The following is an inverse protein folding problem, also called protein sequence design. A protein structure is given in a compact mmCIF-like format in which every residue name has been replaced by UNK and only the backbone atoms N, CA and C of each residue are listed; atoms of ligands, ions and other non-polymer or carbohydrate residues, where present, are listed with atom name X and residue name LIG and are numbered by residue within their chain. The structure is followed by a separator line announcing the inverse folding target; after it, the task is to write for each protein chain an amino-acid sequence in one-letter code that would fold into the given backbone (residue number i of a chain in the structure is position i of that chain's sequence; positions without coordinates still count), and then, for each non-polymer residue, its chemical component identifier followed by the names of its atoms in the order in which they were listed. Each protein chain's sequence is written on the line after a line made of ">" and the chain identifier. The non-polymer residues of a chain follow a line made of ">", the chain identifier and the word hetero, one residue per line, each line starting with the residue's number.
data_IF_980949631337
#
_entry.id   IF_980949631337
#
_cell.length_a   1.000
_cell.length_b   1.000
_cell.length_c   1.000
_cell.angle_alpha   90.00
_cell.angle_beta   90.00
_cell.angle_gamma   90.00
#
_symmetry.space_group_name_H-M   'P 1'
#
loop_
_entity.id
_entity.type
_entity.pdbx_description
1 polymer ?
#
# COMPACT_ATOMS: atom_id res chain seq x y z
N UNK A 1 66.70 9.73 -13.81
CA UNK A 1 66.04 8.95 -13.49
C UNK A 1 65.18 9.15 -12.47
N UNK A 2 65.40 8.97 -10.85
CA UNK A 2 64.75 9.40 -9.88
C UNK A 2 63.89 10.37 -9.51
N UNK A 3 63.93 11.53 -10.46
CA UNK A 3 62.49 12.65 -10.39
C UNK A 3 61.37 11.94 -11.23
N UNK A 4 61.85 11.20 -12.03
CA UNK A 4 60.35 11.09 -12.96
C UNK A 4 60.00 9.98 -12.36
N UNK A 5 60.29 8.92 -11.50
CA UNK A 5 59.41 7.64 -11.26
C UNK A 5 58.83 8.47 -9.59
N UNK A 6 58.82 9.65 -8.94
CA UNK A 6 57.82 10.13 -8.31
C UNK A 6 57.20 10.81 -8.56
N UNK A 7 56.85 11.28 -10.16
CA UNK A 7 55.79 12.40 -10.09
C UNK A 7 54.95 11.05 -10.99
N UNK A 8 55.34 9.34 -11.74
CA UNK A 8 53.73 8.75 -11.82
C UNK A 8 53.60 8.62 -10.98
N UNK A 9 53.85 8.22 -9.59
CA UNK A 9 53.64 7.42 -8.38
C UNK A 9 52.53 8.64 -7.86
N UNK A 10 52.49 10.09 -7.78
CA UNK A 10 51.98 10.77 -7.55
C UNK A 10 50.89 10.39 -8.19
N UNK A 11 50.75 10.39 -9.27
CA UNK A 11 49.74 10.58 -10.47
C UNK A 11 48.40 9.51 -10.50
N UNK A 12 49.04 8.07 -10.01
CA UNK A 12 48.40 6.81 -9.72
C UNK A 12 47.58 7.00 -8.33
N UNK A 13 48.06 7.74 -7.62
CA UNK A 13 47.30 8.46 -6.30
C UNK A 13 46.00 9.09 -6.16
N UNK A 14 45.77 9.80 -7.47
CA UNK A 14 44.91 10.69 -7.19
C UNK A 14 43.49 10.17 -8.10
N UNK A 15 43.38 9.19 -8.49
CA UNK A 15 42.75 8.52 -9.19
C UNK A 15 41.92 7.21 -8.49
N UNK A 16 42.18 7.53 -7.22
CA UNK A 16 40.66 6.79 -6.53
C UNK A 16 40.01 7.92 -6.62
N UNK A 17 38.64 7.83 -7.72
CA UNK A 17 38.11 8.44 -8.08
C UNK A 17 37.08 7.96 -7.06
N UNK A 18 36.06 8.61 -5.83
CA UNK A 18 35.02 8.54 -5.18
C UNK A 18 34.20 7.92 -6.05
N UNK A 19 33.97 7.08 -6.63
CA UNK A 19 32.28 6.75 -6.97
C UNK A 19 31.28 6.96 -5.91
N UNK A 20 31.41 8.45 -5.80
CA UNK A 20 29.96 8.17 -4.64
C UNK A 20 28.94 7.98 -5.04
N UNK A 21 28.73 6.60 -3.98
CA UNK A 21 27.57 5.71 -4.15
C UNK A 21 26.46 7.05 -4.38
N UNK A 22 25.90 6.59 -5.23
CA UNK A 22 24.59 7.65 -5.89
C UNK A 22 23.75 7.48 -3.92
N UNK A 23 23.45 8.47 -3.77
CA UNK A 23 22.52 8.56 -2.71
C UNK A 23 21.44 7.89 -2.50
N UNK A 24 20.83 6.94 -1.58
CA UNK A 24 20.19 6.46 -1.48
C UNK A 24 18.69 6.70 -2.02
N UNK A 25 17.51 6.34 -2.78
CA UNK A 25 16.59 7.16 -3.33
C UNK A 25 15.37 7.45 -2.26
N UNK A 26 14.59 8.26 -2.17
CA UNK A 26 13.62 8.56 -1.39
C UNK A 26 12.77 7.54 -1.87
N UNK A 27 11.51 7.54 -1.15
CA UNK A 27 10.38 6.36 -1.41
C UNK A 27 8.95 7.15 -1.17
N UNK A 28 7.95 7.39 -1.91
CA UNK A 28 6.47 7.46 -1.23
C UNK A 28 5.65 6.72 -1.90
N UNK A 29 4.73 5.67 -1.23
CA UNK A 29 3.31 5.20 -1.70
C UNK A 29 2.45 5.79 -1.50
N UNK A 30 1.68 6.33 -2.23
CA UNK A 30 0.57 6.93 -1.95
C UNK A 30 -0.81 5.49 -2.44
N UNK A 31 -1.77 5.36 -1.15
CA UNK A 31 -2.15 4.30 -1.17
C UNK A 31 -3.65 4.29 -0.87
N UNK A 32 -4.54 4.44 -1.74
CA UNK A 32 -5.74 4.72 -2.21
C UNK A 32 -7.00 3.69 -1.04
N UNK A 33 -7.56 4.23 -0.37
CA UNK A 33 -8.91 3.12 -0.25
C UNK A 33 -10.19 3.16 -1.11
N UNK A 34 -10.35 1.68 -1.47
CA UNK A 34 -11.39 1.45 -2.00
C UNK A 34 -11.54 1.93 -3.56
N UNK A 35 -10.58 2.73 -4.54
CA UNK A 35 -10.66 3.24 -6.01
C UNK A 35 -10.18 2.08 -6.77
N UNK A 36 -11.49 1.90 -7.45
CA UNK A 36 -11.30 1.20 -8.81
C UNK A 36 -10.34 1.07 -10.12
N UNK A 37 -10.11 0.16 -10.43
CA UNK A 37 -9.06 0.41 -11.95
C UNK A 37 -9.55 1.14 -12.96
N UNK A 38 -10.52 1.29 -13.09
CA UNK A 38 -11.70 2.50 -13.84
C UNK A 38 -11.76 3.55 -13.57
N UNK A 39 -11.33 3.80 -12.43
CA UNK A 39 -11.39 5.34 -11.86
C UNK A 39 -10.72 6.71 -11.96
N UNK A 40 -9.70 6.51 -12.46
CA UNK A 40 -8.94 7.84 -12.85
C UNK A 40 -8.66 7.26 -14.54
N UNK A 41 -8.05 8.47 -15.28
CA UNK A 41 -8.28 8.61 -16.42
C UNK A 41 -7.00 8.06 -17.41
N UNK A 42 -5.54 7.52 -16.92
CA UNK A 42 -4.67 6.71 -17.10
C UNK A 42 -5.07 5.43 -17.49
N UNK A 43 -6.13 4.47 -16.65
CA UNK A 43 -6.94 3.67 -16.64
C UNK A 43 -8.03 3.66 -17.55
N UNK A 44 -8.65 4.48 -17.89
CA UNK A 44 -9.80 4.62 -18.96
C UNK A 44 -11.24 4.97 -18.59
N UNK A 45 -10.82 6.03 -17.18
CA UNK A 45 -11.76 6.85 -16.84
C UNK A 45 -12.03 7.77 -17.76
N UNK A 46 -13.59 8.34 -18.00
CA UNK A 46 -14.34 9.15 -18.90
C UNK A 46 -15.08 10.11 -17.81
N UNK A 47 -14.79 10.42 -16.91
CA UNK A 47 -16.07 10.93 -15.84
C UNK A 47 -15.13 11.53 -14.76
N UNK A 48 -14.21 10.93 -14.05
CA UNK A 48 -13.14 11.46 -13.29
C UNK A 48 -11.94 12.20 -14.26
N UNK A 49 -11.76 13.53 -13.42
CA UNK A 49 -10.87 14.57 -14.30
C UNK A 49 -9.74 14.19 -12.68
N UNK A 50 -8.59 13.63 -13.54
CA UNK A 50 -7.75 13.62 -12.84
C UNK A 50 -5.68 14.18 -13.85
N UNK A 51 -6.00 15.29 -13.93
CA UNK A 51 -4.66 16.11 -14.40
C UNK A 51 -3.60 15.50 -14.03
N UNK A 52 -3.26 15.51 -12.47
CA UNK A 52 -2.12 15.06 -11.82
C UNK A 52 -1.67 13.60 -12.12
N UNK A 53 -2.69 12.64 -12.03
CA UNK A 53 -2.48 11.35 -12.54
C UNK A 53 -2.12 11.31 -13.77
N UNK A 54 -2.88 11.84 -14.66
CA UNK A 54 -2.31 11.89 -15.96
C UNK A 54 -0.97 12.63 -16.53
N UNK A 55 -0.28 13.59 -15.29
CA UNK A 55 0.48 13.82 -15.69
C UNK A 55 1.91 12.97 -14.93
N UNK A 56 1.66 12.56 -14.17
CA UNK A 56 2.30 11.73 -13.82
C UNK A 56 2.56 10.35 -14.03
N UNK A 57 1.29 9.26 -15.00
CA UNK A 57 1.58 8.76 -16.37
C UNK A 57 2.38 8.92 -17.10
N UNK A 58 2.06 10.04 -17.94
CA UNK A 58 3.21 10.68 -19.12
C UNK A 58 4.29 10.55 -18.88
N UNK A 59 4.84 11.41 -17.30
CA UNK A 59 6.26 11.23 -17.04
C UNK A 59 6.89 10.17 -16.27
N UNK A 60 6.42 9.11 -16.13
CA UNK A 60 6.52 7.79 -15.45
C UNK A 60 5.88 6.71 -15.97
N UNK A 61 5.53 5.54 -15.46
CA UNK A 61 5.30 4.43 -16.20
C UNK A 61 3.75 3.77 -15.66
N UNK A 62 2.69 3.29 -16.14
CA UNK A 62 1.82 2.51 -15.94
C UNK A 62 1.94 1.07 -15.92
N UNK A 63 1.80 0.57 -14.53
CA UNK A 63 1.55 -0.80 -14.48
C UNK A 63 0.26 -1.50 -14.59
N UNK A 64 -0.20 -2.52 -15.70
CA UNK A 64 -1.42 -2.33 -15.89
C UNK A 64 -2.06 -4.12 -15.67
N UNK A 65 -0.89 -4.70 -14.69
CA UNK A 65 -1.30 -6.33 -14.14
C UNK A 65 -0.54 -5.89 -12.69
N UNK A 66 -0.87 -5.06 -12.14
CA UNK A 66 -0.40 -4.56 -10.28
C UNK A 66 -1.52 -5.32 -9.47
N UNK A 67 -0.85 -5.93 -8.76
CA UNK A 67 -2.52 -6.77 -7.91
C UNK A 67 -2.14 -6.26 -6.13
N UNK A 68 -2.98 -6.73 -5.83
CA UNK A 68 -3.56 -6.29 -4.40
C UNK A 68 -3.31 -7.67 -3.48
N UNK A 69 -2.91 -8.46 -2.52
CA UNK A 69 -2.55 -9.71 -2.09
C UNK A 69 -4.24 -10.32 -1.36
N UNK A 70 -5.12 -8.73 -1.46
CA UNK A 70 -6.50 -9.22 -0.84
C UNK A 70 -7.28 -8.07 -1.19
N UNK A 71 -7.98 -8.37 -1.22
CA UNK A 71 -9.70 -7.74 -1.80
C UNK A 71 -10.63 -6.67 -0.91
N UNK A 72 -9.60 -6.65 0.20
CA UNK A 72 -9.96 -5.87 1.43
C UNK A 72 -9.04 -5.02 2.41
N UNK A 73 -9.20 -3.95 3.08
CA UNK A 73 -8.52 -2.95 3.75
C UNK A 73 -7.34 -3.55 4.51
N UNK A 74 -7.66 -4.51 6.01
CA UNK A 74 -6.35 -4.81 6.68
C UNK A 74 -5.78 -6.06 5.85
N UNK A 75 -6.51 -6.96 5.07
CA UNK A 75 -5.03 -8.15 4.89
C UNK A 75 -4.60 -7.17 3.92
N UNK A 76 -4.84 -6.34 3.17
CA UNK A 76 -4.06 -5.87 1.91
C UNK A 76 -2.79 -5.02 2.29
N UNK A 77 -3.59 -3.95 3.29
CA UNK A 77 -2.23 -3.02 4.19
C UNK A 77 -1.15 -4.14 4.85
N UNK A 78 -1.64 -5.37 5.66
CA UNK A 78 -0.57 -6.17 6.24
C UNK A 78 0.15 -6.67 4.77
N UNK A 79 -0.39 -7.22 4.12
CA UNK A 79 0.91 -7.56 2.63
C UNK A 79 1.45 -6.53 2.28
N UNK A 80 1.07 -5.17 2.06
CA UNK A 80 2.11 -4.05 1.38
C UNK A 80 3.08 -4.12 2.96
N UNK A 81 3.00 -3.80 4.32
CA UNK A 81 3.67 -3.39 4.93
C UNK A 81 4.92 -4.76 4.97
N UNK A 82 4.11 -5.85 5.09
CA UNK A 82 5.22 -7.08 5.21
C UNK A 82 5.77 -8.14 4.28
N UNK A 83 5.75 -7.83 2.95
CA UNK A 83 5.99 -8.20 1.61
C UNK A 83 5.17 -9.86 2.53
N UNK A 84 4.13 -10.10 2.59
CA UNK A 84 3.46 -10.86 2.74
C UNK A 84 2.56 -11.69 2.35
N UNK A 85 1.75 -12.53 2.01
CA UNK A 85 0.61 -13.09 2.10
C UNK A 85 -0.08 -13.16 3.41
N UNK A 86 -1.57 -12.30 3.57
CA UNK A 86 -2.00 -11.94 5.15
C UNK A 86 -2.20 -13.12 5.93
N UNK A 87 -2.25 -14.40 5.11
CA UNK A 87 -2.59 -15.49 5.82
C UNK A 87 -1.14 -16.06 6.34
N UNK A 88 -0.18 -15.71 6.07
CA UNK A 88 0.86 -15.89 6.37
C UNK A 88 1.27 -15.27 7.52
N UNK A 89 0.88 -13.98 8.06
CA UNK A 89 1.31 -12.89 9.40
C UNK A 89 0.08 -13.19 9.84
N UNK A 90 -0.97 -14.18 9.66
CA UNK A 90 -2.31 -14.24 10.06
C UNK A 90 -3.13 -13.09 10.49
N UNK A 91 -3.18 -12.14 9.53
CA UNK A 91 -3.84 -11.28 9.23
C UNK A 91 -5.09 -11.02 7.93
N UNK A 92 -5.04 -12.29 7.64
CA UNK A 92 -6.06 -12.20 6.42
C UNK A 92 -7.80 -11.63 6.93
N UNK A 93 -7.72 -11.63 8.38
CA UNK A 93 -9.17 -11.21 8.69
C UNK A 93 -9.02 -10.41 10.01
N UNK A 94 -9.59 -9.57 10.74
CA UNK A 94 -9.44 -9.32 12.06
C UNK A 94 -10.73 -10.57 13.06
N UNK A 95 -10.88 -10.29 14.04
CA UNK A 95 -11.48 -11.17 15.04
C UNK A 95 -12.60 -11.09 15.17
N UNK A 96 -13.48 -11.69 14.47
CA UNK A 96 -15.30 -11.92 13.79
C UNK A 96 -15.30 -11.18 12.67
N UNK A 97 -14.23 -10.19 12.39
CA UNK A 97 -15.03 -9.57 11.32
C UNK A 97 -13.96 -9.32 10.06
N UNK A 98 -13.89 -9.52 8.83
CA UNK A 98 -13.16 -9.22 7.25
C UNK A 98 -12.52 -8.58 7.54
N UNK A 99 -11.82 -7.35 8.27
CA UNK A 99 -10.95 -6.31 9.07
C UNK A 99 -11.09 -6.09 10.15
N UNK A 100 -10.06 -5.03 10.75
CA UNK A 100 -9.97 -5.07 12.29
C UNK A 100 -10.84 -3.72 12.40
N UNK A 101 -11.46 -4.09 13.72
CA UNK A 101 -12.28 -3.02 14.09
C UNK A 101 -11.76 -2.43 15.25
N UNK A 102 -12.40 -1.21 16.20
CA UNK A 102 -11.79 -0.73 17.07
C UNK A 102 -11.97 -0.99 18.43
N UNK A 103 -11.01 -1.45 19.15
CA UNK A 103 -10.52 -2.30 20.35
C UNK A 103 -10.46 -3.80 20.22
N UNK A 104 -10.08 -4.01 18.74
CA UNK A 104 -9.91 -5.54 18.15
C UNK A 104 -8.72 -5.77 18.99
N UNK A 105 -8.64 -6.93 20.01
CA UNK A 105 -7.37 -7.24 20.48
C UNK A 105 -5.85 -7.62 19.44
N UNK A 106 -6.89 -8.39 17.86
CA UNK A 106 -5.54 -8.73 17.16
C UNK A 106 -4.92 -7.55 16.07
N UNK A 107 -3.63 -7.34 15.60
CA UNK A 107 -3.10 -6.40 15.19
C UNK A 107 -1.60 -7.07 13.96
N UNK A 108 -1.21 -6.09 13.61
CA UNK A 108 0.13 -6.66 13.36
C UNK A 108 0.73 -7.33 14.07
N UNK A 109 1.82 -8.27 14.26
CA UNK A 109 2.62 -9.05 15.12
C UNK A 109 3.94 -8.14 15.72
N UNK A 110 4.45 -7.93 16.44
CA UNK A 110 5.64 -7.10 16.51
C UNK A 110 6.72 -7.47 15.79
N UNK A 111 6.56 -8.44 15.96
CA UNK A 111 7.72 -9.54 15.44
C UNK A 111 7.93 -9.33 13.87
N UNK A 112 6.80 -9.15 13.19
CA UNK A 112 6.50 -9.00 11.84
C UNK A 112 8.06 -7.57 11.45
N UNK A 113 8.57 -7.86 10.47
CA UNK A 113 9.49 -6.95 10.13
C UNK A 113 8.53 -6.13 8.23
N UNK A 114 8.28 -4.85 9.15
CA UNK A 114 7.72 -4.07 7.99
C UNK A 114 8.74 -3.49 7.00
N UNK A 115 8.28 -2.81 5.76
CA UNK A 115 8.96 -2.18 5.10
C UNK A 115 9.56 -0.89 5.80
N UNK A 116 8.90 -0.60 6.60
CA UNK A 116 9.25 0.83 7.24
C UNK A 116 10.39 0.62 8.24
N UNK A 117 9.89 -0.58 9.00
CA UNK A 117 11.35 -0.74 9.86
C UNK A 117 12.48 -1.65 9.23
N UNK A 118 12.64 -1.85 7.58
CA UNK A 118 14.09 -2.26 7.06
C UNK A 118 14.87 -0.76 6.21
N UNK A 119 14.00 -0.17 6.11
CA UNK A 119 14.05 1.25 5.61
C UNK A 119 14.62 2.37 6.72
N UNK A 120 14.19 2.57 7.98
CA UNK A 120 14.39 2.95 9.30
C UNK A 120 16.22 2.25 9.80
N UNK A 121 16.03 1.05 9.54
CA UNK A 121 17.58 0.61 9.79
C UNK A 121 18.31 0.83 8.59
N UNK A 122 18.16 1.08 7.41
CA UNK A 122 18.84 1.44 6.28
C UNK A 122 19.27 3.12 6.69
N UNK A 123 18.46 4.00 7.68
CA UNK A 123 19.03 5.39 7.95
C UNK A 123 17.84 6.56 7.15
N UNK A 124 16.26 5.78 7.04
CA UNK A 124 15.54 6.88 6.70
C UNK A 124 15.00 7.61 7.51
N UNK A 125 14.44 8.58 7.33
CA UNK A 125 13.04 9.24 8.01
C UNK A 125 12.05 8.57 7.47
N UNK A 126 11.06 8.10 8.45
CA UNK A 126 9.89 7.30 8.15
C UNK A 126 8.79 7.29 8.71
N UNK A 127 7.77 8.25 7.34
CA UNK A 127 6.59 8.80 8.08
C UNK A 127 5.64 8.17 7.40
N UNK A 128 4.15 7.86 8.25
CA UNK A 128 2.84 7.22 7.84
C UNK A 128 1.74 8.11 8.19
N UNK A 129 1.27 8.56 7.11
CA UNK A 129 -0.15 9.68 6.99
C UNK A 129 -1.11 9.19 6.27
N UNK A 130 -2.25 8.96 7.04
CA UNK A 130 -3.42 8.59 6.95
C UNK A 130 -3.68 7.33 7.75
N UNK A 131 -5.00 6.54 7.18
CA UNK A 131 -5.10 5.24 7.80
C UNK A 131 -4.72 3.88 7.50
N UNK A 132 -4.52 3.62 8.93
CA UNK A 132 -3.53 2.53 9.47
C UNK A 132 -3.95 1.11 8.75
N UNK A 133 -5.17 0.63 9.87
CA UNK A 133 -5.70 -0.07 9.57
C UNK A 133 -5.18 -1.22 9.77
N UNK A 134 -3.88 -2.15 10.99
CA UNK A 134 -3.14 -2.65 11.31
C UNK A 134 -3.72 -2.87 12.61
N UNK A 135 -4.62 -2.34 13.36
CA UNK A 135 -4.48 -2.75 14.93
C UNK A 135 -4.30 -1.23 15.53
N UNK A 136 -5.03 -0.89 16.37
CA UNK A 136 -5.14 0.17 17.20
C UNK A 136 -4.78 -0.26 18.72
N UNK A 137 -4.16 -1.19 19.28
CA UNK A 137 -3.53 -1.51 20.30
C UNK A 137 -1.82 -0.12 20.87
N UNK A 138 -1.48 0.07 21.26
CA UNK A 138 0.18 0.86 21.17
C UNK A 138 1.02 0.45 20.74
N UNK A 139 1.18 -1.16 20.53
CA UNK A 139 2.15 -1.98 19.77
C UNK A 139 1.81 -2.51 18.58
N UNK A 140 0.79 -1.98 18.28
CA UNK A 140 0.44 -2.13 16.35
C UNK A 140 0.42 -1.08 15.89
N UNK A 141 0.57 0.31 16.20
CA UNK A 141 0.40 1.44 15.99
C UNK A 141 1.82 1.51 14.80
N UNK A 142 1.53 2.33 14.28
CA UNK A 142 2.98 2.79 12.75
C UNK A 142 4.26 2.87 13.67
N UNK A 143 4.25 3.82 14.62
CA UNK A 143 5.19 4.13 15.65
C UNK A 143 5.89 2.70 16.15
N UNK A 144 5.16 1.84 16.66
CA UNK A 144 5.51 0.49 17.35
C UNK A 144 6.18 -0.58 15.42
N UNK A 145 5.55 -0.11 14.52
CA UNK A 145 5.89 -0.89 13.14
C UNK A 145 6.71 -0.13 12.18
N UNK A 146 8.31 0.50 13.06
CA UNK A 146 8.87 1.00 11.90
C UNK A 146 8.44 2.52 11.82
N UNK A 147 7.79 3.62 12.07
CA UNK A 147 7.46 4.47 11.83
C UNK A 147 7.76 5.61 12.54
N UNK A 148 8.86 6.72 12.29
CA UNK A 148 9.27 7.46 13.24
C UNK A 148 8.29 8.44 13.47
N UNK A 149 7.28 9.05 12.62
CA UNK A 149 6.28 9.86 13.06
C UNK A 149 4.82 9.05 11.77
N UNK A 150 3.99 9.30 12.74
CA UNK A 150 2.43 9.13 12.23
C UNK A 150 1.37 9.99 12.46
N UNK A 151 0.60 10.55 11.65
CA UNK A 151 -0.43 11.39 11.57
C UNK A 151 -1.41 10.77 11.19
N UNK A 152 -2.73 10.33 11.72
CA UNK A 152 -4.06 9.38 10.67
C UNK A 152 -4.66 8.91 11.84
N UNK A 153 -5.77 8.18 11.08
CA UNK A 153 -6.79 7.55 11.70
C UNK A 153 -6.47 5.70 12.02
N UNK A 154 -6.24 5.69 13.21
CA UNK A 154 -5.77 3.88 13.58
C UNK A 154 -6.81 2.90 12.69
N UNK A 155 -8.27 2.64 12.16
CA UNK A 155 -9.05 1.96 11.54
C UNK A 155 -9.80 2.95 10.49
N UNK A 156 -10.55 2.16 9.77
CA UNK A 156 -11.78 2.83 8.56
C UNK A 156 -12.50 3.99 9.14
N UNK A 157 -12.52 5.11 8.67
CA UNK A 157 -13.08 6.31 8.50
C UNK A 157 -14.82 5.94 8.62
N UNK A 158 -15.20 5.12 8.49
CA UNK A 158 -16.76 4.55 8.56
C UNK A 158 -16.83 3.74 10.13
N UNK A 159 -15.61 3.89 10.33
CA UNK A 159 -15.95 2.69 11.89
C UNK A 159 -15.79 3.83 12.89
N UNK A 160 -17.34 4.67 12.90
CA UNK A 160 -17.38 5.86 13.99
C UNK A 160 -18.77 5.90 14.44
N UNK A 161 -19.46 6.85 15.44
CA UNK A 161 -20.88 6.45 15.64
C UNK A 161 -22.34 6.67 14.69
N UNK A 162 -21.97 6.97 13.13
CA UNK A 162 -23.03 6.90 12.46
C UNK A 162 -22.82 5.15 11.85
N UNK A 163 -22.27 4.47 12.23
CA UNK A 163 -22.12 2.83 11.86
C UNK A 163 -23.03 2.76 13.40
N UNK A 164 -24.05 2.72 13.00
CA UNK A 164 -25.00 1.88 14.40
C UNK A 164 -25.02 0.85 15.04
N UNK A 165 -24.83 -0.34 13.69
CA UNK A 165 -24.82 -1.66 14.16
C UNK A 165 -23.52 -2.44 14.50
N UNK A 166 -22.39 -1.73 15.25
CA UNK A 166 -21.15 -1.82 15.68
C UNK A 166 -21.03 -0.94 16.58
N UNK A 167 -21.90 -0.12 16.84
CA UNK A 167 -21.49 1.01 18.06
C UNK A 167 -19.77 1.77 18.47
N UNK A 168 -19.29 1.74 16.80
CA UNK A 168 -18.14 2.34 16.98
C UNK A 168 -18.09 3.55 17.77
N UNK A 169 -16.92 3.91 18.48
CA UNK A 169 -16.38 5.24 19.05
C UNK A 169 -16.36 6.42 18.18
N UNK A 170 -16.24 7.91 18.94
CA UNK A 170 -15.59 8.48 17.75
C UNK A 170 -14.52 8.05 17.05
N UNK A 171 -14.02 8.75 15.65
CA UNK A 171 -12.85 8.15 14.81
C UNK A 171 -12.11 9.48 15.45
N UNK A 172 -11.11 8.97 16.45
CA UNK A 172 -9.76 9.86 16.92
C UNK A 172 -8.74 10.10 15.16
N UNK A 173 -7.99 11.06 15.35
CA UNK A 173 -6.97 11.38 14.47
C UNK A 173 -6.02 11.68 15.65
N UNK A 174 -4.67 10.85 15.70
CA UNK A 174 -3.38 11.06 16.47
C UNK A 174 -2.19 11.69 15.83
N UNK A 175 -1.31 11.84 16.69
CA UNK A 175 -0.11 12.02 15.71
C UNK A 175 1.02 11.28 17.13
N UNK A 176 1.31 10.48 16.79
CA UNK A 176 2.19 9.21 16.89
C UNK A 176 1.03 8.34 17.94
N UNK A 177 1.02 8.38 19.08
CA UNK A 177 0.54 7.56 19.82
C UNK A 177 -0.67 8.24 21.04
N UNK A 178 -0.54 9.67 20.40
CA UNK A 178 -1.42 10.19 21.25
C UNK A 178 -3.14 11.09 20.66
N UNK A 179 -3.83 10.67 20.72
CA UNK A 179 -5.50 11.95 19.86
C UNK A 179 -5.10 12.97 20.43
N UNK A 180 -5.26 13.66 19.13
CA UNK A 180 -5.18 15.31 18.75
C UNK A 180 -6.38 15.70 18.06
N UNK A 181 -7.41 15.22 17.60
CA UNK A 181 -8.69 15.66 17.35
C UNK A 181 -9.98 14.34 17.11
N UNK A 182 -10.42 14.07 17.22
CA UNK A 182 -12.09 13.39 17.18
C UNK A 182 -12.77 13.86 15.53
N UNK A 183 -12.75 13.12 14.78
CA UNK A 183 -13.64 12.97 13.53
C UNK A 183 -15.25 12.76 14.43
N UNK A 184 -15.98 14.06 13.89
CA UNK A 184 -17.44 14.06 14.44
C UNK A 184 -18.34 13.79 13.84
N UNK A 185 -17.87 14.99 12.69
CA UNK A 185 -19.15 15.34 11.63
C UNK A 185 -18.29 15.21 10.31
N UNK A 186 -19.68 15.26 9.13
CA UNK A 186 -19.24 14.98 7.61
C UNK A 186 -18.06 15.67 7.30
N UNK A 187 -17.95 17.16 7.54
CA UNK A 187 -17.45 18.21 7.27
C UNK A 187 -15.76 17.53 7.82
N UNK A 188 -15.42 17.00 8.99
CA UNK A 188 -14.57 16.93 9.57
C UNK A 188 -13.57 15.24 8.86
N UNK A 189 -14.75 14.39 7.94
CA UNK A 189 -14.31 13.65 7.25
C UNK A 189 -14.13 13.86 6.22
N UNK A 190 -14.85 15.21 5.39
CA UNK A 190 -14.18 16.16 4.02
C UNK A 190 -12.92 16.38 4.03
N UNK A 191 -12.05 16.63 5.34
CA UNK A 191 -10.88 17.35 5.91
C UNK A 191 -9.72 16.35 5.77
N UNK A 192 -10.05 15.13 6.18
CA UNK A 192 -9.03 14.12 6.10
C UNK A 192 -8.10 13.89 4.92
N UNK A 193 -8.77 14.04 3.27
CA UNK A 193 -7.63 14.07 2.37
C UNK A 193 -6.64 15.25 2.45
N UNK A 194 -6.97 16.39 2.39
CA UNK A 194 -6.14 17.86 3.08
C UNK A 194 -5.14 17.25 3.83
N UNK A 195 -5.48 17.17 5.40
CA UNK A 195 -4.77 17.25 6.39
C UNK A 195 -3.48 16.05 6.50
N UNK A 196 -3.66 15.02 5.77
CA UNK A 196 -3.29 13.99 5.41
C UNK A 196 -2.01 14.37 4.47
N UNK A 197 -1.87 15.14 3.26
CA UNK A 197 -1.23 15.88 2.32
C UNK A 197 -1.06 16.78 3.02
N UNK A 198 -1.17 17.25 4.15
CA UNK A 198 -0.24 18.65 4.06
C UNK A 198 0.97 17.98 4.97
N UNK A 199 0.76 16.94 6.06
CA UNK A 199 1.27 16.57 7.04
C UNK A 199 2.39 15.78 5.95
N UNK A 200 1.87 14.95 5.13
CA UNK A 200 3.13 14.15 4.23
C UNK A 200 3.85 15.19 3.35
N UNK A 201 3.44 16.19 3.08
CA UNK A 201 4.14 17.35 2.18
C UNK A 201 5.00 17.80 3.15
N UNK A 202 4.73 18.23 4.57
CA UNK A 202 5.45 18.80 5.24
C UNK A 202 7.03 17.91 6.24
N UNK A 203 6.58 16.83 6.34
CA UNK A 203 7.36 15.78 6.49
C UNK A 203 8.64 15.79 5.56
N UNK A 204 8.19 15.53 3.84
CA UNK A 204 9.32 15.96 3.06
C UNK A 204 9.86 16.90 3.33
N UNK A 205 9.14 17.62 3.26
CA UNK A 205 9.98 19.23 3.60
C UNK A 205 10.98 19.34 4.68
N UNK A 206 10.35 18.65 5.56
CA UNK A 206 11.50 18.68 6.99
C UNK A 206 12.86 17.31 6.75
N UNK A 207 12.49 16.69 5.91
CA UNK A 207 13.70 15.32 5.91
C UNK A 207 14.49 15.77 4.51
N UNK A 208 14.18 16.87 3.55
CA UNK A 208 14.78 16.65 2.14
C UNK A 208 16.44 16.57 2.30
N UNK A 209 16.96 16.62 3.42
CA UNK A 209 18.24 16.48 3.49
C UNK A 209 18.93 14.74 3.80
N UNK A 210 17.81 14.19 4.03
CA UNK A 210 18.59 12.63 3.98
C UNK A 210 17.08 11.79 3.95
N UNK A 211 17.49 10.39 3.26
CA UNK A 211 16.58 9.65 3.01
C UNK A 211 15.70 9.55 3.66
N UNK A 212 13.98 9.52 2.70
CA UNK A 212 12.88 8.83 3.47
C UNK A 212 12.06 8.23 3.42
N UNK A 213 10.97 7.78 3.83
CA UNK A 213 9.72 6.99 3.28
C UNK A 213 8.66 7.54 3.76
N UNK A 214 7.52 7.90 2.75
CA UNK A 214 6.46 8.16 3.06
C UNK A 214 5.67 7.08 2.62
N UNK A 215 5.04 6.72 3.65
CA UNK A 215 3.86 6.05 3.03
C UNK A 215 2.09 7.13 3.38
N UNK A 216 1.57 7.51 2.67
CA UNK A 216 0.23 8.34 2.42
C UNK A 216 -1.22 7.24 2.00
N UNK A 217 -1.38 6.77 3.39
CA UNK A 217 -2.49 5.89 3.15
C UNK A 217 -3.96 6.27 3.52
N UNK A 218 -4.54 6.96 2.15
CA UNK A 218 -6.05 7.95 1.64
C UNK A 218 -7.11 7.00 2.62
N UNK A 219 -7.89 7.82 3.58
CA UNK A 219 -9.38 7.02 3.63
C UNK A 219 -10.20 7.70 2.60
N UNK A 220 -9.43 8.44 1.70
CA UNK A 220 -10.52 8.64 0.25
C UNK A 220 -9.92 7.34 -0.38
N UNK A 221 -11.35 7.08 -1.21
CA UNK A 221 -12.41 7.27 -1.80
C UNK A 221 -13.36 6.22 -0.69
N UNK A 222 -13.20 5.78 0.27
CA UNK A 222 -13.91 4.79 1.12
C UNK A 222 -14.92 5.83 1.85
N UNK A 223 -16.02 5.33 2.04
CA UNK A 223 -17.60 6.10 2.81
C UNK A 223 -17.00 5.96 4.25
N UNK A 224 -18.18 6.73 5.00
CA UNK A 224 -18.82 7.72 4.56
C UNK A 224 -17.60 9.04 3.19
N UNK A 225 -18.85 9.44 2.31
CA UNK A 225 -18.21 9.96 1.36
C UNK A 225 -18.89 11.51 1.31
N UNK A 226 -17.73 12.70 1.72
CA UNK A 226 -17.99 13.89 1.67
C UNK A 226 -16.52 13.96 1.21
N UNK A 227 -16.22 15.10 -0.29
CA UNK A 227 -15.26 15.50 -0.25
C UNK A 227 -15.27 17.34 0.29
N UNK A 228 -14.41 17.62 -0.08
CA UNK A 228 -13.82 19.05 0.20
C UNK A 228 -14.69 20.07 -0.73
N UNK A 229 -15.45 21.28 0.00
CA UNK A 229 -16.30 22.12 -1.12
C UNK A 229 -15.89 22.49 -2.03
N UNK A 230 -14.40 22.44 -2.61
CA UNK A 230 -13.95 22.94 -3.63
C UNK A 230 -13.85 21.91 -4.83
N UNK A 231 -13.90 20.60 -4.28
CA UNK A 231 -14.54 20.16 -5.04
C UNK A 231 -15.58 19.32 -5.40
N UNK A 232 -16.66 20.03 -4.99
CA UNK A 232 -18.09 19.81 -4.84
C UNK A 232 -18.34 20.77 -5.80
N UNK A 233 -18.79 20.56 -6.91
CA UNK A 233 -19.39 21.59 -8.27
C UNK A 233 -21.19 20.97 -8.69
N UNK A 234 -22.02 22.02 -8.78
CA UNK A 234 -23.62 21.33 -9.17
C UNK A 234 -23.69 20.46 -9.94
N UNK A 235 -24.38 19.18 -9.93
CA UNK A 235 -24.13 17.98 -10.32
C UNK A 235 -23.36 17.10 -10.21
N UNK A 236 -22.08 16.85 -9.90
CA UNK A 236 -21.21 16.20 -9.42
C UNK A 236 -21.30 15.33 -8.26
N UNK A 237 -20.88 14.00 -8.53
CA UNK A 237 -21.38 12.91 -7.78
C UNK A 237 -20.36 13.17 -6.94
N UNK A 238 -20.20 12.63 -5.31
CA UNK A 238 -19.26 12.93 -4.71
C UNK A 238 -18.33 11.76 -4.41
N UNK A 239 -18.43 10.91 -4.88
CA UNK A 239 -17.57 9.64 -5.54
C UNK A 239 -16.52 10.49 -6.71
N UNK A 240 -16.91 10.97 -7.70
CA UNK A 240 -15.99 11.92 -8.29
C UNK A 240 -15.74 13.06 -7.86
N UNK A 241 -15.95 13.26 -6.89
CA UNK A 241 -15.21 14.65 -6.27
C UNK A 241 -14.46 14.49 -5.19
N UNK A 242 -14.79 13.00 -4.33
CA UNK A 242 -12.99 12.36 -3.58
C UNK A 242 -12.45 12.08 -4.42
N UNK A 243 -12.36 11.22 -6.07
CA UNK A 243 -11.46 11.05 -6.75
C UNK A 243 -10.60 11.77 -7.43
N UNK A 244 -11.06 13.26 -7.65
CA UNK A 244 -10.32 14.56 -8.34
C UNK A 244 -9.50 15.29 -6.74
N UNK A 245 -9.97 15.14 -5.54
CA UNK A 245 -9.54 15.72 -4.61
C UNK A 245 -8.07 14.58 -3.96
N UNK A 246 -8.30 13.51 -4.53
CA UNK A 246 -7.18 12.43 -4.44
C UNK A 246 -5.75 12.66 -5.28
N UNK A 247 -6.70 13.51 -6.80
CA UNK A 247 -5.69 13.38 -7.75
C UNK A 247 -5.20 14.96 -6.95
N UNK A 248 -5.89 16.06 -6.82
CA UNK A 248 -5.03 17.03 -5.84
C UNK A 248 -3.81 17.01 -5.51
N UNK A 249 -4.08 15.95 -3.99
CA UNK A 249 -3.28 15.60 -3.32
C UNK A 249 -1.88 14.71 -4.11
N UNK A 250 -2.17 13.96 -4.57
CA UNK A 250 -0.81 13.71 -5.53
C UNK A 250 -0.45 15.09 -6.55
N UNK A 251 -1.00 15.71 -7.03
CA UNK A 251 -0.68 16.83 -7.24
C UNK A 251 0.35 18.00 -6.11
N UNK A 252 0.11 17.38 -5.09
CA UNK A 252 0.57 18.50 -4.25
C UNK A 252 2.04 17.62 -3.57
N UNK A 253 2.09 16.38 -3.77
CA UNK A 253 3.26 15.80 -3.34
C UNK A 253 4.49 15.93 -4.39
N UNK A 254 3.76 15.68 -5.86
CA UNK A 254 4.64 15.66 -6.85
C UNK A 254 5.54 17.35 -6.81
N UNK A 255 4.50 18.18 -6.43
CA UNK A 255 4.72 19.51 -6.33
C UNK A 255 5.78 19.87 -5.17
N UNK A 256 5.86 19.27 -4.38
CA UNK A 256 6.32 19.33 -3.27
C UNK A 256 7.85 18.78 -3.56
N UNK A 257 8.26 17.67 -4.13
CA UNK A 257 8.93 16.80 -4.27
C UNK A 257 10.43 17.35 -5.31
N UNK A 258 9.55 18.46 -6.01
CA UNK A 258 9.83 19.15 -7.12
C UNK A 258 10.36 20.58 -6.83
N UNK A 259 9.72 21.24 -5.89
CA UNK A 259 10.07 22.33 -5.34
C UNK A 259 11.39 22.04 -3.93
N UNK A 260 11.62 21.36 -3.95
CA UNK A 260 12.76 20.76 -3.14
C UNK A 260 13.60 20.38 -3.75
N UNK A 261 13.96 20.45 -5.08
CA UNK A 261 14.67 19.76 -6.02
C UNK A 261 15.09 18.15 -5.92
N UNK A 262 13.91 17.10 -5.30
CA UNK A 262 14.20 15.97 -4.88
C UNK A 262 13.73 15.43 -6.64
N UNK A 263 13.26 15.52 -7.10
CA UNK A 263 12.62 14.64 -8.14
C UNK A 263 13.77 13.41 -9.01
N UNK A 264 15.00 14.13 -9.46
CA UNK A 264 15.72 13.12 -9.98
C UNK A 264 16.16 11.61 -9.03
N UNK A 265 15.58 11.99 -7.43
CA UNK A 265 16.23 11.15 -6.63
C UNK A 265 14.86 10.37 -5.61
N UNK A 266 14.06 10.58 -6.31
CA UNK A 266 12.31 9.72 -5.46
C UNK A 266 11.82 9.40 -6.21
N UNK A 267 11.35 8.03 -5.79
CA UNK A 267 9.97 6.93 -6.61
C UNK A 267 8.99 7.11 -5.83
N UNK A 268 7.86 7.76 -6.66
CA UNK A 268 6.63 7.91 -6.17
C UNK A 268 5.89 6.65 -6.64
N UNK A 269 4.86 5.97 -5.97
CA UNK A 269 3.99 4.98 -6.56
C UNK A 269 2.65 5.54 -6.36
N UNK A 270 1.81 5.34 -7.09
CA UNK A 270 0.31 5.47 -6.45
C UNK A 270 -0.16 4.13 -7.14
N UNK A 271 -1.07 3.57 -5.60
CA UNK A 271 -2.11 2.73 -6.04
C UNK A 271 -3.35 2.46 -5.43
N UNK A 272 -4.17 1.35 -5.56
CA UNK A 272 -5.64 1.40 -4.16
C UNK A 272 -5.13 0.27 -3.54
N UNK A 273 -6.06 -0.06 -2.31
CA UNK A 273 -5.85 -0.94 -1.76
C UNK A 273 -6.51 -2.25 -1.78
N UNK A 274 -7.84 -2.14 -2.22
CA UNK A 274 -8.84 -3.24 -2.88
C UNK A 274 -9.08 -2.11 -4.28
N UNK A 275 -9.99 -3.18 -4.82
CA UNK A 275 -11.06 -3.07 -5.80
C UNK A 275 -12.71 -1.81 -5.68
N UNK A 276 -13.21 -1.53 -6.25
CA UNK A 276 -13.80 -0.22 -5.92
C UNK A 276 -14.92 -0.61 -5.12
N UNK A 277 -15.57 0.40 -4.10
CA UNK A 277 -16.60 -0.36 -3.42
C UNK A 277 -17.53 1.42 -3.79
N UNK A 278 -19.06 1.10 -3.73
CA UNK A 278 -20.17 2.03 -3.60
C UNK A 278 -20.43 2.23 -5.46
N UNK A 279 -20.46 3.73 -5.58
CA UNK A 279 -20.45 3.97 -7.00
C UNK A 279 -19.25 4.31 -8.31
N UNK A 280 -18.08 3.76 -7.64
CA UNK A 280 -16.89 3.35 -8.04
C UNK A 280 -16.56 2.40 -9.19
N UNK A 281 -15.67 2.35 -9.91
CA UNK A 281 -15.82 1.77 -11.38
C UNK A 281 -14.62 0.68 -11.93
N UNK A 282 -14.46 -0.80 -11.38
CA UNK A 282 -13.39 -1.19 -12.14
C UNK A 282 -12.76 -1.65 -13.31
N UNK A 283 -13.37 -0.41 -14.05
CA UNK A 283 -13.56 -0.38 -15.93
C UNK A 283 -13.15 -1.71 -16.36
N UNK A 284 -12.68 -2.61 -17.31
CA UNK A 284 -12.82 -3.09 -17.90
C UNK A 284 -13.25 -4.92 -17.23
N UNK A 285 -12.43 -4.36 -15.93
CA UNK A 285 -12.36 -5.72 -15.08
C UNK A 285 -13.60 -6.30 -14.40
N UNK A 286 -14.01 -7.90 -14.38
CA UNK A 286 -15.15 -8.16 -13.14
C UNK A 286 -14.89 -7.95 -12.14
N UNK A 287 -15.97 -8.14 -11.08
CA UNK A 287 -15.85 -7.98 -9.38
C UNK A 287 -15.36 -6.51 -9.01
N UNK A 288 -15.00 -6.35 -7.93
CA UNK A 288 -15.00 -5.08 -6.98
C UNK A 288 -14.65 -5.82 -5.31
N UNK A 289 -14.30 -4.71 -4.72
CA UNK A 289 -14.25 -4.80 -3.33
C UNK A 289 -14.51 -6.34 -2.92
N UNK A 290 -14.12 -7.15 -2.15
CA UNK A 290 -14.55 -8.25 -1.79
C UNK A 290 -14.42 -9.31 -2.03
N UNK A 291 -14.03 -9.29 -3.83
CA UNK A 291 -14.16 -10.18 -5.01
C UNK A 291 -13.02 -10.75 -4.90
N UNK A 292 -13.08 -11.99 -5.53
CA UNK A 292 -11.88 -13.16 -6.07
C UNK A 292 -11.56 -12.75 -7.87
N UNK A 293 -12.28 -11.64 -8.35
CA UNK A 293 -12.26 -11.50 -9.89
C UNK A 293 -10.92 -10.49 -9.74
N UNK A 294 -10.68 -10.53 -11.31
CA UNK A 294 -9.69 -9.19 -11.48
C UNK A 294 -10.31 -7.83 -10.89
N UNK A 295 -11.03 -7.28 -10.66
CA UNK A 295 -11.73 -5.78 -10.07
C UNK A 295 -11.49 -6.15 -8.78
N UNK A 296 -11.32 -6.87 -7.95
CA UNK A 296 -11.28 -6.59 -6.51
C UNK A 296 -9.71 -7.12 -5.66
N UNK A 297 -8.82 -7.24 -7.15
CA UNK A 297 -7.15 -7.38 -6.62
C UNK A 297 -6.52 -6.51 -7.87
N UNK A 298 -6.93 -6.58 -8.84
CA UNK A 298 -6.09 -6.00 -9.97
C UNK A 298 -6.11 -3.73 -9.91
N UNK A 299 -5.09 -3.00 -9.23
CA UNK A 299 -5.43 -2.10 -9.25
C UNK A 299 -4.46 -0.94 -9.99
N UNK A 300 -5.12 0.26 -10.50
CA UNK A 300 -4.50 0.89 -11.15
C UNK A 300 -3.24 1.68 -10.44
N UNK A 301 -1.82 1.28 -11.22
CA UNK A 301 -0.63 1.57 -10.59
C UNK A 301 0.09 2.37 -11.92
N UNK A 302 0.69 3.86 -10.98
CA UNK A 302 1.52 4.15 -11.67
C UNK A 302 2.93 4.77 -10.84
N UNK A 303 3.68 4.52 -11.68
CA UNK A 303 5.27 4.47 -10.47
C UNK A 303 6.08 5.84 -11.21
N UNK A 304 6.47 6.90 -10.86
CA UNK A 304 6.73 8.03 -11.17
C UNK A 304 8.51 8.40 -10.52
N UNK A 305 9.78 8.52 -11.68
CA UNK A 305 10.81 8.83 -10.77
C UNK A 305 11.55 9.73 -12.11
N UNK A 306 11.39 10.88 -12.46
CA UNK A 306 11.79 11.63 -13.60
C UNK A 306 13.68 10.72 -13.66
N UNK A 307 14.41 10.90 -14.83
CA UNK A 307 15.37 10.68 -15.18
C UNK A 307 15.95 9.32 -15.38
N UNK A 308 14.85 8.65 -14.43
CA UNK A 308 15.08 7.59 -14.11
C UNK A 308 14.38 6.09 -14.69
N UNK A 309 12.83 6.14 -15.06
CA UNK A 309 11.89 5.31 -15.48
C UNK A 309 11.84 6.27 -16.74
N UNK A 310 11.43 5.38 -18.01
CA UNK A 310 11.03 5.94 -19.51
C UNK A 310 9.79 6.47 -18.76
N UNK A 311 10.01 7.53 -19.82
CA UNK A 311 8.67 8.40 -19.34
C UNK A 311 7.42 7.65 -20.50
N UNK A 312 6.28 7.71 -20.55
CA UNK A 312 5.41 7.49 -20.52
C UNK A 312 5.37 5.81 -21.03
N UNK A 313 6.06 5.23 -20.60
CA UNK A 313 5.77 3.62 -20.87
C UNK A 313 5.04 2.83 -19.74
N UNK A 314 4.97 1.75 -19.86
CA UNK A 314 3.57 0.82 -19.61
C UNK A 314 4.62 -1.11 -19.64
N UNK A 315 3.72 -1.38 -18.39
CA UNK A 315 4.13 -2.95 -18.24
C UNK A 315 2.89 -3.64 -17.90
N UNK A 316 3.00 -4.77 -18.39
CA UNK A 316 1.89 -5.43 -18.15
C UNK A 316 2.28 -6.66 -17.55
N UNK A 317 3.75 -7.22 -17.15
CA UNK A 317 3.74 -7.84 -16.02
C UNK A 317 3.52 -8.11 -14.86
N UNK A 318 3.61 -9.02 -14.58
CA UNK A 318 2.24 -9.38 -13.23
C UNK A 318 3.25 -8.71 -11.98
N UNK A 319 2.73 -7.91 -11.34
CA UNK A 319 3.62 -7.32 -9.83
C UNK A 319 3.02 -7.34 -8.99
N UNK A 320 3.14 -7.34 -7.45
CA UNK A 320 1.93 -7.00 -6.72
C UNK A 320 2.38 -6.04 -5.63
N UNK A 321 1.80 -5.65 -4.68
CA UNK A 321 1.80 -4.90 -3.22
C UNK A 321 3.01 -5.15 -2.46
N UNK A 322 2.94 -6.56 -2.32
CA UNK A 322 4.30 -7.36 -1.41
C UNK A 322 5.34 -7.24 -1.67
N UNK A 323 5.64 -6.80 -3.48
CA UNK A 323 7.35 -6.99 -4.05
C UNK A 323 7.85 -5.26 -3.64
N UNK A 324 6.80 -4.78 -2.96
CA UNK A 324 7.56 -3.04 -2.87
C UNK A 324 8.78 -3.37 -1.63
N UNK A 325 8.39 -4.08 -0.59
CA UNK A 325 8.91 -4.57 0.62
C UNK A 325 10.50 -4.98 0.21
N UNK A 326 10.19 -5.96 -0.71
CA UNK A 326 11.89 -6.48 -1.23
C UNK A 326 12.44 -5.28 -2.22
N UNK A 327 11.49 -5.12 -2.99
CA UNK A 327 12.14 -3.77 -3.96
C UNK A 327 13.03 -2.23 -3.37
N UNK A 328 12.05 -1.98 -2.73
CA UNK A 328 12.80 -0.78 -1.76
C UNK A 328 14.18 -1.29 -0.53
N UNK A 329 13.67 -2.38 -0.30
CA UNK A 329 14.99 -3.06 0.84
C UNK A 329 16.07 -3.00 -0.05
N UNK A 330 15.98 -3.51 -1.33
CA UNK A 330 17.63 -3.83 -2.33
C UNK A 330 17.58 -2.68 -3.04
N UNK A 331 16.84 -1.29 -3.18
CA UNK A 331 17.36 -0.43 -3.50
C UNK A 331 18.08 0.70 -2.02
N UNK A 332 17.39 0.50 -1.32
CA UNK A 332 18.10 0.94 -0.48
C UNK A 332 19.22 0.36 0.37
N UNK A 333 20.20 -0.77 -0.57
CA UNK A 333 21.04 -1.52 -0.17
C UNK A 333 21.15 -2.35 1.05
N UNK A 334 19.55 -2.99 1.49
CA UNK A 334 19.26 -3.31 2.22
C UNK A 334 18.81 -5.18 1.95
N UNK A 335 19.39 -6.30 2.40
CA UNK A 335 18.75 -7.35 2.23
C UNK A 335 17.08 -7.57 3.41
N UNK A 336 16.28 -8.92 2.52
CA UNK A 336 15.46 -8.84 3.06
C UNK A 336 15.90 -10.27 4.70
N UNK A 337 14.85 -10.55 5.66
CA UNK A 337 15.18 -10.93 6.21
C UNK A 337 15.07 -13.04 6.21
N UNK A 338 16.05 -13.94 6.43
CA UNK A 338 16.00 -15.29 5.85
C UNK A 338 15.69 -16.17 6.57
N UNK A 339 15.18 -15.78 7.89
CA UNK A 339 14.67 -16.66 8.85
C UNK A 339 13.48 -16.89 8.41
N UNK A 340 12.53 -16.02 7.83
CA UNK A 340 11.45 -16.27 7.28
C UNK A 340 10.92 -16.50 6.12
N UNK A 341 9.78 -16.91 5.24
CA UNK A 341 9.13 -16.61 4.40
C UNK A 341 8.63 -15.63 3.94
N UNK A 342 9.27 -14.66 3.01
CA UNK A 342 8.73 -13.74 2.22
C UNK A 342 8.52 -13.94 0.77
N UNK A 343 7.03 -13.78 0.48
CA UNK A 343 6.28 -13.81 -0.82
C UNK A 343 6.73 -12.90 -1.59
N UNK A 344 6.62 -11.93 -1.41
CA UNK A 344 7.25 -10.67 -2.69
C UNK A 344 8.45 -10.74 -3.10
N UNK A 345 8.62 -10.21 -3.99
CA UNK A 345 9.95 -10.38 -5.06
C UNK A 345 10.67 -9.19 -5.37
N UNK A 346 11.88 -8.88 -5.56
CA UNK A 346 12.28 -7.53 -5.76
C UNK A 346 11.84 -7.49 -7.41
N UNK A 347 11.05 -6.12 -7.68
CA UNK A 347 10.60 -6.20 -9.01
C UNK A 347 11.55 -4.61 -9.89
N UNK A 348 12.38 -3.90 -9.27
CA UNK A 348 13.00 -2.81 -9.41
C UNK A 348 12.99 -3.15 -10.69
N UNK A 349 13.48 -3.92 -11.77
CA UNK A 349 14.11 -3.91 -13.27
C UNK A 349 12.47 -3.81 -14.13
N UNK A 350 11.20 -4.39 -13.31
CA UNK A 350 10.17 -3.54 -14.12
C UNK A 350 9.46 -2.32 -13.44
N UNK A 351 9.70 -2.03 -12.05
CA UNK A 351 9.62 -0.63 -11.48
C UNK A 351 10.10 0.73 -12.90
N UNK A 352 11.75 0.52 -12.60
CA UNK A 352 12.43 0.88 -13.87
C UNK A 352 12.55 1.18 -15.31
N UNK A 353 11.51 -0.31 -15.45
CA UNK A 353 11.30 0.26 -16.80
C UNK A 353 12.84 -0.42 -17.87
N UNK A 354 13.35 -1.27 -17.00
CA UNK A 354 14.38 -2.24 -17.42
C UNK A 354 14.24 -2.96 -19.18
N UNK A 355 14.91 -2.72 -20.05
CA UNK A 355 14.64 -3.30 -21.43
C UNK A 355 14.41 -5.38 -20.98
N UNK A 356 13.44 -5.67 -21.31
CA UNK A 356 13.18 -7.22 -21.67
C UNK A 356 13.07 -7.64 -19.81
N UNK A 357 12.89 -6.67 -18.82
CA UNK A 357 12.55 -7.33 -17.40
C UNK A 357 11.37 -7.56 -17.82
N UNK A 358 11.61 -8.68 -17.14
CA UNK A 358 9.72 -9.83 -16.93
C UNK A 358 9.29 -10.20 -15.33
N UNK A 359 7.98 -10.50 -14.97
CA UNK A 359 7.96 -10.66 -14.31
C UNK A 359 8.70 -11.57 -12.80
N UNK A 360 9.20 -11.71 -11.96
CA UNK A 360 10.02 -12.71 -10.98
C UNK A 360 8.75 -13.99 -10.74
N UNK A 361 7.41 -13.53 -10.93
CA UNK A 361 6.32 -14.13 -10.24
C UNK A 361 6.09 -15.58 -11.52
N UNK A 362 5.55 -16.90 -11.13
CA UNK A 362 5.17 -17.68 -11.92
C UNK A 362 3.86 -18.19 -11.36
N UNK A 363 3.51 -17.42 -10.09
CA UNK A 363 1.90 -17.97 -9.80
C UNK A 363 1.38 -16.02 -8.76
N UNK A 364 0.42 -16.13 -8.82
CA UNK A 364 -0.41 -15.09 -7.79
C UNK A 364 -1.50 -15.82 -7.27
N UNK A 365 -1.79 -15.50 -6.14
CA UNK A 365 -3.04 -16.26 -5.22
C UNK A 365 -3.76 -15.30 -4.72
N UNK A 366 -5.57 -15.39 -4.78
CA UNK A 366 -6.17 -14.26 -4.54
C UNK A 366 -7.10 -15.10 -3.24
N UNK A 367 -7.20 -13.77 -2.75
CA UNK A 367 -8.28 -14.35 -1.37
C UNK A 367 -9.54 -13.95 -1.59
N UNK A 368 -10.54 -14.36 -0.99
CA UNK A 368 -11.77 -13.65 -0.64
C UNK A 368 -12.50 -13.82 0.61
N UNK A 369 -13.14 -13.49 1.24
CA UNK A 369 -13.59 -13.40 2.88
C UNK A 369 -12.27 -14.38 4.12
N UNK A 370 -11.30 -13.91 3.88
CA UNK A 370 -9.91 -14.23 4.55
C UNK A 370 -9.36 -15.77 3.74
N UNK A 371 -10.10 -16.14 3.09
CA UNK A 371 -9.86 -17.54 2.40
C UNK A 371 -9.40 -17.49 0.82
N UNK A 372 -8.44 -18.74 0.52
CA UNK A 372 -7.91 -18.55 -0.60
C UNK A 372 -8.84 -18.81 -1.60
N UNK A 373 -9.17 -18.20 -2.62
CA UNK A 373 -9.98 -18.19 -3.37
C UNK A 373 -9.73 -18.56 -4.90
N UNK A 374 -8.92 -18.09 -5.89
CA UNK A 374 -7.74 -18.36 -6.72
C UNK A 374 -6.38 -18.27 -6.76
N UNK A 375 -6.49 -18.94 -7.82
CA UNK A 375 -4.46 -18.95 -8.47
C UNK A 375 -4.52 -18.45 -10.29
N UNK A 376 -3.77 -17.44 -10.43
CA UNK A 376 -2.74 -16.78 -11.64
C UNK A 376 -1.61 -17.86 -11.85
N UNK A 377 -1.66 -18.17 -12.72
CA UNK A 377 -0.34 -18.53 -13.18
C UNK A 377 -0.32 -18.26 -14.79
N UNK A 378 0.65 -17.25 -15.36
CA UNK A 378 0.91 -16.96 -16.80
C UNK A 378 -0.68 -16.20 -16.99
N UNK A 379 -1.17 -16.57 -17.86
CA UNK A 379 -2.58 -16.33 -18.63
C UNK A 379 -3.51 -17.07 -17.84
N UNK A 380 -3.39 -17.74 -17.11
CA UNK A 380 -4.68 -18.75 -16.87
C UNK A 380 -5.03 -18.62 -14.96
N UNK A 381 -6.49 -18.14 -15.09
CA UNK A 381 -6.50 -17.94 -13.37
C UNK A 381 -7.62 -19.28 -13.28
N UNK A 382 -7.91 -19.73 -12.14
CA UNK A 382 -8.35 -20.94 -11.58
C UNK A 382 -8.80 -20.03 -10.69
N UNK A 383 -10.22 -20.47 -10.36
CA UNK A 383 -11.24 -20.19 -8.79
C UNK A 383 -11.25 -21.86 -8.48
N UNK A 384 -11.21 -21.20 -6.99
CA UNK A 384 -11.47 -22.69 -6.44
C UNK A 384 -12.83 -23.64 -6.54
N UNK A 385 -13.94 -22.68 -6.69
CA UNK A 385 -15.38 -23.58 -7.46
C UNK A 385 -14.94 -23.86 -8.29
N UNK A 386 -13.83 -23.83 -9.50
CA UNK A 386 -13.47 -24.73 -10.74
C UNK A 386 -13.54 -23.96 -11.86
N UNK A 387 -14.06 -22.62 -11.27
CA UNK A 387 -14.31 -21.79 -13.02
C UNK A 387 -12.75 -21.53 -13.45
N UNK A 388 -12.30 -21.78 -15.02
CA UNK A 388 -11.30 -21.25 -15.16
C UNK A 388 -10.99 -20.49 -16.11
N UNK A 389 -10.13 -19.27 -16.24
CA UNK A 389 -10.00 -18.12 -17.20
C UNK A 389 -9.19 -17.65 -18.31
N UNK A 390 -8.45 -17.46 -19.19
CA UNK A 390 -7.40 -17.08 -19.86
C UNK A 390 -7.49 -15.82 -19.65
N UNK A 391 -7.14 -15.03 -19.03
CA UNK A 391 -6.65 -13.43 -19.37
C UNK A 391 -6.15 -12.77 -19.98
N UNK A 392 -5.36 -13.07 -20.80
CA UNK A 392 -4.83 -12.41 -21.96
C UNK A 392 -6.12 -12.17 -23.18
N UNK A 393 -6.96 -13.39 -23.59
CA UNK A 393 -8.25 -13.16 -24.27
C UNK A 393 -9.27 -12.93 -23.76
N UNK A 394 -9.56 -12.63 -22.07
CA UNK A 394 -11.09 -12.39 -21.36
C UNK A 394 -10.50 -12.24 -20.29
N UNK A 395 -10.37 -10.58 -20.00
CA UNK A 395 -9.56 -9.96 -19.13
C UNK A 395 -10.91 -9.75 -18.06
N UNK A 396 -12.35 -9.76 -18.72
CA UNK A 396 -13.40 -9.29 -17.90
C UNK A 396 -13.73 -11.01 -17.39
N UNK A 397 -13.29 -11.98 -17.40
CA UNK A 397 -13.84 -13.29 -16.72
C UNK A 397 -15.01 -13.74 -17.40
N UNK A 398 -15.54 -13.74 -18.23
CA UNK A 398 -17.02 -13.86 -18.56
C UNK A 398 -16.80 -15.39 -19.05
N UNK A 399 -15.86 -15.96 -19.82
CA UNK A 399 -16.23 -17.40 -20.22
C UNK A 399 -15.37 -18.51 -19.75
N UNK A 400 -16.01 -19.11 -19.08
CA UNK A 400 -15.19 -20.34 -18.00
C UNK A 400 -14.91 -21.27 -19.02
N UNK A 401 -13.40 -21.80 -19.13
CA UNK A 401 -13.12 -22.64 -20.24
C UNK A 401 -12.29 -24.42 -19.62
N UNK A 402 -13.13 -24.19 -18.35
CA UNK A 402 -12.42 -25.30 -17.63
C UNK A 402 -12.71 -26.35 -18.07
N UNK A 403 -13.72 -27.04 -18.52
CA UNK A 403 -13.87 -28.06 -19.70
C UNK A 403 -13.33 -28.55 -20.66
N UNK A 404 -12.88 -27.23 -21.56
CA UNK A 404 -12.14 -27.47 -22.69
C UNK A 404 -10.05 -27.82 -22.26
N UNK A 405 -10.30 -27.29 -21.01
CA UNK A 405 -8.39 -27.32 -20.41
C UNK A 405 -8.33 -27.90 -19.04
N UNK A 406 -8.69 -29.53 -19.65
CA UNK A 406 -8.70 -30.40 -17.82
C UNK A 406 -7.50 -30.49 -17.42
N UNK A 407 -6.30 -30.44 -18.20
CA UNK A 407 -5.03 -30.42 -17.98
C UNK A 407 -4.56 -29.19 -17.30
N UNK A 408 -5.02 -28.11 -17.69
CA UNK A 408 -4.43 -26.82 -16.92
C UNK A 408 -5.39 -26.48 -15.48
N UNK A 409 -6.46 -27.21 -15.57
CA UNK A 409 -7.08 -26.62 -14.24
C UNK A 409 -6.41 -27.59 -13.51
N UNK A 410 -5.62 -29.28 -13.62
CA UNK A 410 -5.32 -29.64 -12.68
C UNK A 410 -3.89 -29.59 -12.21
N UNK A 411 -3.56 -29.08 -13.22
CA UNK A 411 -2.12 -27.98 -12.59
C UNK A 411 -2.37 -26.82 -11.60
N UNK A 412 -3.24 -25.79 -12.04
CA UNK A 412 -3.33 -24.91 -10.80
C UNK A 412 -4.31 -25.35 -10.13
N UNK A 413 -4.70 -26.79 -9.88
CA UNK A 413 -5.45 -26.96 -8.55
C UNK A 413 -3.78 -27.53 -7.72
N UNK A 414 -2.79 -28.10 -8.26
CA UNK A 414 -1.52 -28.90 -7.60
C UNK A 414 -1.68 -27.28 -7.21
N UNK A 415 -0.85 -26.06 -7.63
CA UNK A 415 -0.94 -24.91 -7.01
C UNK A 415 -1.29 -24.50 -5.85
N UNK A 416 -2.68 -24.16 -6.24
CA UNK A 416 -3.46 -24.24 -4.59
C UNK A 416 -2.97 -25.13 -3.55
N UNK A 417 -3.19 -26.74 -3.65
CA UNK A 417 -2.94 -27.19 -2.64
C UNK A 417 -1.32 -27.32 -1.98
N UNK A 418 -0.41 -26.82 -2.88
CA UNK A 418 1.06 -26.44 -2.16
C UNK A 418 1.15 -25.42 -1.86
N UNK A 419 0.23 -24.31 -1.88
CA UNK A 419 0.11 -23.13 -1.34
C UNK A 419 -0.22 -23.36 0.06
N UNK A 420 -1.80 -23.88 -0.02
CA UNK A 420 -2.35 -24.66 1.19
C UNK A 420 -1.00 -25.25 2.49
N UNK A 421 -0.13 -26.01 2.02
CA UNK A 421 0.49 -27.34 2.63
C UNK A 421 1.79 -25.92 3.09
N UNK A 422 1.82 -24.91 2.33
CA UNK A 422 2.77 -23.84 2.44
C UNK A 422 3.19 -23.22 3.55
N UNK A 423 1.61 -22.61 3.45
CA UNK A 423 1.05 -21.97 4.46
C UNK A 423 0.91 -22.60 6.07
N UNK A 424 0.14 -23.52 5.83
CA UNK A 424 0.07 -24.63 7.15
C UNK A 424 1.35 -24.67 7.73
N UNK A 425 2.50 -24.83 7.35
CA UNK A 425 4.09 -24.90 7.31
C UNK A 425 4.46 -23.48 8.34
N UNK A 426 4.33 -22.42 7.53
CA UNK A 426 5.16 -21.43 7.82
C UNK A 426 4.61 -20.46 7.94
N UNK A 427 3.00 -20.06 7.93
CA UNK A 427 2.44 -19.06 8.69
C UNK A 427 2.90 -18.56 10.31
N UNK A 428 3.05 -17.49 10.41
CA UNK A 428 3.24 -16.74 12.10
C UNK A 428 1.89 -16.51 12.12
N UNK A 429 2.18 -16.20 13.90
CA UNK A 429 0.83 -16.06 14.32
C UNK A 429 0.32 -14.26 14.28
N UNK A 430 -0.87 -13.79 14.62
CA UNK A 430 -1.21 -12.47 14.04
C UNK A 430 -0.88 -12.08 15.59
N UNK A 431 -0.42 -10.98 15.65
CA UNK A 431 -0.47 -9.98 17.36
C UNK A 431 -1.87 -10.36 18.31
N UNK A 432 -1.54 -10.65 19.40
CA UNK A 432 -2.46 -10.39 20.14
C UNK A 432 -2.74 -9.53 21.30
N UNK A 433 -3.04 -8.31 21.85
CA UNK A 433 -3.27 -7.56 22.84
C UNK A 433 -3.96 -7.96 23.65
N UNK A 434 -3.46 -8.22 24.99
CA UNK A 434 -4.28 -8.60 26.37
C UNK A 434 -5.32 -7.38 26.91
N UNK A 435 -6.53 -7.33 27.07
CA UNK A 435 -7.12 -6.20 27.66
C UNK A 435 -7.32 -4.99 26.72
N UNK A 436 -7.71 -4.86 25.17
CA UNK A 436 -7.55 -4.15 24.27
C UNK A 436 -8.66 -2.86 25.16
N UNK A 437 -8.85 -2.05 24.26
CA UNK A 437 -9.35 -0.66 24.71
C UNK A 437 -9.44 0.09 23.69
N UNK A 438 -10.70 0.68 23.08
CA UNK A 438 -10.71 1.70 22.24
C UNK A 438 -10.18 2.67 22.52
N UNK A 439 -9.58 3.57 21.47
CA UNK A 439 -8.99 5.06 21.29
C UNK A 439 -10.06 6.05 22.07
N UNK A 440 -10.93 6.33 21.70
CA UNK A 440 -11.75 7.35 22.21
C UNK A 440 -13.06 6.46 23.32
N UNK A 441 -13.88 7.47 23.89
CA UNK A 441 -14.97 6.62 24.21
C UNK A 441 -16.24 6.70 23.41
N UNK A 442 -16.95 4.89 23.28
CA UNK A 442 -18.15 5.30 22.45
C UNK A 442 -19.42 6.14 22.78
N UNK A 443 -20.39 6.80 22.52
CA UNK A 443 -20.99 7.16 22.95
C UNK A 443 -22.07 6.58 23.68
N UNK A 444 -22.99 6.77 24.65
CA UNK A 444 -23.91 6.46 25.78
C UNK A 444 -23.39 5.30 26.22
N UNK A 445 -22.08 4.97 26.16
CA UNK A 445 -21.56 4.13 26.90
C UNK A 445 -21.03 4.62 28.53
N UNK A 446 -21.34 4.72 29.45
CA UNK A 446 -20.95 4.70 30.60
C UNK A 446 -20.06 4.04 31.08
N UNK A 447 -19.03 4.65 32.02
CA UNK A 447 -18.00 3.70 32.83
C UNK A 447 -16.82 3.47 31.90
N UNK A 448 -17.16 3.52 30.47
CA UNK A 448 -15.93 3.29 29.51
C UNK A 448 -14.62 4.12 29.74
N UNK A 449 -13.55 3.72 30.18
CA UNK A 449 -12.82 4.47 30.09
C UNK A 449 -11.89 4.59 29.20
N UNK A 450 -11.92 5.26 28.06
CA UNK A 450 -10.83 5.50 26.94
C UNK A 450 -9.48 5.23 27.10
N UNK A 451 -9.17 4.60 26.24
CA UNK A 451 -7.95 4.51 26.73
C UNK A 451 -7.05 5.80 26.52
N UNK A 452 -6.26 6.13 27.47
CA UNK A 452 -5.54 7.49 27.57
C UNK A 452 -4.31 6.91 26.91
N UNK A 453 -3.67 7.27 25.64
CA UNK A 453 -2.07 7.43 25.66
C UNK A 453 -1.12 7.74 26.02
N UNK A 454 -0.95 7.35 27.63
CA UNK A 454 0.22 8.05 28.09
C UNK A 454 1.17 7.17 28.54
N UNK A 455 1.81 6.48 27.44
CA UNK A 455 2.78 5.11 27.34
C UNK A 455 3.92 6.12 26.68
N UNK A 456 4.87 6.60 27.30
CA UNK A 456 6.05 6.36 26.86
C UNK A 456 6.41 4.94 27.14
N UNK A 457 6.50 4.40 25.87
CA UNK A 457 7.36 3.02 25.78
C UNK A 457 9.05 3.38 26.04
N UNK A 458 9.56 2.53 26.79
CA UNK A 458 11.10 2.66 26.65
C UNK A 458 11.72 2.76 25.37
N UNK A 459 12.65 3.89 24.80
CA UNK A 459 13.29 3.46 23.80
C UNK A 459 14.16 2.50 24.47
N UNK A 460 14.22 0.96 24.68
CA UNK A 460 14.85 -0.11 24.48
C UNK A 460 16.01 0.00 23.36
N UNK A 461 17.01 0.08 23.31
CA UNK A 461 18.13 -0.04 22.34
C UNK A 461 17.78 -1.46 21.91
N UNK A 462 17.58 -1.75 20.63
CA UNK A 462 18.13 -2.92 19.56
C UNK A 462 19.06 -2.56 19.00
#
# INVERSE_FOLDING_TARGET
>A
MKRLLVCLLLAVLLHTANFARAAPPNFVVIFIDDMGYGDIEPFGSKINKTPHLNRMAREGRTLTSFYVASPVCTPSRAALMTGCYPQRVGLEKGSGHIVLFPGDHHGLHPDEITIAETLRAAGYATGCFGKWHLGDQPQFLPTAQGFDTYYGIPYSNDMWPMLKRFQCPHLPILADTRVVELVKTMDDQAALCRKFTDEATRFIRKHKDRPFFVYLPHAFVHGPRKASPRFMAEGKKVEQAQVEEVDWSVGQVLKTIREEGLADNTLVLFTSDNGPAGGLSSGPLRGRKGSAYEGGHREPTIVWWPGTIPAGSSSAELATTMDLHPTFARLAGRSMPTDRVIDGKDIAPLLLGTPGATTPHDRFFYQQGGSLAAVRAGDWKLLVKGELYNLASDLAEKNDVAGENPDIVAKLQGLLAEFRADLEKNSRPVGIATNPRTLAPRPGVEGEEAYRPTLSLPREGK
#
